data_IF_333568761042
#
_entry.id   IF_333568761042
#
_cell.length_a   1.000
_cell.length_b   1.000
_cell.length_c   1.000
_cell.angle_alpha   90.00
_cell.angle_beta   90.00
_cell.angle_gamma   90.00
#
_symmetry.space_group_name_H-M   'P 1'
#
loop_
_entity.id
_entity.type
_entity.pdbx_description
1 polymer ?
#
# COMPACT_ATOMS: atom_id res chain seq x y z
N UNK A 1 -19.35 -120.04 14.93
CA UNK A 1 -19.25 -119.80 13.59
C UNK A 1 -19.99 -118.77 12.81
N UNK A 2 -19.31 -117.86 11.67
CA UNK A 2 -20.25 -117.66 10.61
C UNK A 2 -21.66 -116.82 10.21
N UNK A 3 -21.63 -116.06 9.65
CA UNK A 3 -21.49 -115.02 8.86
C UNK A 3 -22.38 -113.68 8.75
N UNK A 4 -21.77 -112.83 8.69
CA UNK A 4 -21.71 -112.13 7.25
C UNK A 4 -22.79 -110.81 7.10
N UNK A 5 -22.68 -109.52 6.56
CA UNK A 5 -22.56 -108.16 6.54
C UNK A 5 -24.73 -108.78 5.58
N UNK A 6 -24.41 -106.83 4.76
CA UNK A 6 -24.15 -105.53 4.27
C UNK A 6 -24.75 -104.44 4.67
N UNK A 7 -23.99 -103.14 4.26
CA UNK A 7 -24.57 -102.03 4.43
C UNK A 7 -25.23 -101.44 3.17
N UNK A 8 -26.05 -100.17 3.40
CA UNK A 8 -26.48 -99.69 2.06
C UNK A 8 -27.14 -97.84 2.54
N UNK A 9 -26.47 -96.81 1.88
CA UNK A 9 -26.57 -95.42 2.29
C UNK A 9 -27.55 -94.62 2.13
N UNK A 10 -27.67 -93.09 3.15
CA UNK A 10 -28.61 -92.21 3.04
C UNK A 10 -28.36 -91.54 1.95
N UNK A 11 -29.61 -90.79 1.51
CA UNK A 11 -29.64 -89.16 0.94
C UNK A 11 -31.05 -88.37 1.47
N UNK A 12 -30.51 -87.29 2.10
CA UNK A 12 -31.44 -86.18 2.25
C UNK A 12 -31.57 -85.39 1.10
N UNK A 13 -32.96 -84.93 0.93
CA UNK A 13 -32.75 -83.56 -0.37
C UNK A 13 -33.75 -82.23 0.51
N UNK A 14 -32.89 -81.29 0.31
CA UNK A 14 -33.36 -80.35 0.52
C UNK A 14 -34.27 -79.05 -0.51
N UNK A 15 -35.24 -78.67 0.36
CA UNK A 15 -35.92 -77.17 -0.46
C UNK A 15 -35.90 -76.50 0.25
N UNK A 16 -35.69 -74.68 -0.12
CA UNK A 16 -35.31 -73.52 0.57
C UNK A 16 -36.41 -72.66 0.76
N UNK A 17 -36.97 -72.00 2.27
CA UNK A 17 -37.95 -71.08 1.92
C UNK A 17 -37.06 -69.69 1.92
N UNK A 18 -37.96 -68.64 1.15
CA UNK A 18 -36.54 -67.36 1.33
C UNK A 18 -37.64 -66.35 1.83
N UNK A 19 -37.12 -65.13 2.47
CA UNK A 19 -37.56 -63.88 2.03
C UNK A 19 -37.83 -62.96 3.46
N UNK A 20 -37.31 -63.23 4.88
CA UNK A 20 -37.39 -62.21 5.29
C UNK A 20 -36.16 -61.10 5.39
N UNK A 21 -36.61 -59.98 4.32
CA UNK A 21 -35.39 -58.61 4.71
C UNK A 21 -35.03 -58.02 6.09
N UNK A 22 -34.45 -58.59 6.75
CA UNK A 22 -34.07 -57.47 7.66
C UNK A 22 -33.77 -56.34 7.55
N UNK A 23 -33.86 -55.48 8.21
CA UNK A 23 -33.26 -53.81 7.74
C UNK A 23 -31.87 -53.75 8.45
N UNK A 24 -31.34 -53.30 7.77
CA UNK A 24 -29.99 -52.91 8.57
C UNK A 24 -29.83 -51.50 9.49
N UNK A 25 -29.79 -51.18 10.31
CA UNK A 25 -29.86 -50.35 11.08
C UNK A 25 -28.44 -49.38 11.38
N UNK A 26 -27.78 -48.23 11.20
CA UNK A 26 -26.70 -47.93 11.01
C UNK A 26 -26.08 -47.73 12.33
N UNK A 27 -25.12 -48.41 11.96
CA UNK A 27 -24.20 -48.71 13.49
C UNK A 27 -23.82 -47.43 14.24
N UNK A 28 -24.44 -47.07 15.02
CA UNK A 28 -24.09 -45.90 16.06
C UNK A 28 -22.59 -45.11 16.31
N UNK A 29 -21.63 -46.38 16.21
CA UNK A 29 -20.17 -46.25 17.03
C UNK A 29 -19.62 -45.52 15.33
N UNK A 30 -20.27 -45.73 13.91
CA UNK A 30 -19.29 -45.54 13.27
C UNK A 30 -19.84 -44.27 12.60
N UNK A 31 -21.11 -43.57 13.26
CA UNK A 31 -20.86 -41.94 12.79
C UNK A 31 -20.44 -41.18 13.88
N UNK A 32 -20.07 -41.79 14.88
CA UNK A 32 -19.30 -40.36 16.38
C UNK A 32 -18.15 -40.57 15.90
N UNK A 33 -17.46 -41.05 15.35
CA UNK A 33 -15.50 -41.33 15.10
C UNK A 33 -16.08 -40.22 13.53
N UNK A 34 -16.80 -40.43 12.09
CA UNK A 34 -16.86 -39.67 11.67
C UNK A 34 -17.34 -38.30 12.01
N UNK A 35 -18.21 -38.05 12.48
CA UNK A 35 -18.16 -36.65 13.67
C UNK A 35 -17.31 -36.48 14.07
N UNK A 36 -16.39 -36.99 14.95
CA UNK A 36 -15.00 -36.58 15.80
C UNK A 36 -13.89 -35.82 14.67
N UNK A 37 -14.09 -36.61 13.46
CA UNK A 37 -13.18 -36.67 12.39
C UNK A 37 -13.72 -35.42 11.39
N UNK A 38 -14.37 -35.28 11.49
CA UNK A 38 -15.17 -34.09 10.84
C UNK A 38 -14.97 -32.25 11.80
N UNK A 39 -15.24 -32.80 13.06
CA UNK A 39 -14.75 -31.85 14.36
C UNK A 39 -13.46 -31.36 14.19
N UNK A 40 -12.70 -32.11 14.19
CA UNK A 40 -11.18 -31.93 14.13
C UNK A 40 -10.92 -31.51 13.17
N UNK A 41 -10.95 -31.71 11.54
CA UNK A 41 -10.87 -31.32 10.48
C UNK A 41 -11.73 -29.70 10.57
N UNK A 42 -12.40 -29.34 11.15
CA UNK A 42 -13.19 -27.81 11.18
C UNK A 42 -12.08 -27.16 12.20
N UNK A 43 -12.05 -27.46 13.41
CA UNK A 43 -11.38 -26.92 14.50
C UNK A 43 -9.56 -26.99 13.44
N UNK A 44 -9.12 -27.64 13.06
CA UNK A 44 -7.71 -27.75 12.31
C UNK A 44 -8.02 -26.58 11.24
N UNK A 45 -8.85 -26.39 10.33
CA UNK A 45 -9.35 -25.26 9.46
C UNK A 45 -9.68 -23.95 9.62
N UNK A 46 -10.63 -23.89 10.65
CA UNK A 46 -10.13 -22.45 11.81
C UNK A 46 -9.25 -21.91 12.46
N UNK A 47 -8.22 -23.36 13.02
CA UNK A 47 -7.09 -22.93 13.67
C UNK A 47 -5.73 -22.97 12.63
N UNK A 48 -6.09 -22.91 11.03
CA UNK A 48 -5.17 -23.12 9.86
C UNK A 48 -5.30 -21.47 9.43
N UNK A 49 -6.62 -21.29 9.22
CA UNK A 49 -7.20 -19.60 8.95
C UNK A 49 -6.50 -18.58 9.97
N UNK A 50 -6.55 -19.25 10.98
CA UNK A 50 -6.55 -18.34 12.41
C UNK A 50 -4.71 -18.20 12.54
N UNK A 51 -4.26 -18.90 12.21
CA UNK A 51 -2.61 -19.44 12.06
C UNK A 51 -1.94 -18.13 11.58
N UNK A 52 -2.31 -17.88 9.96
CA UNK A 52 -2.10 -16.93 9.59
C UNK A 52 -2.36 -15.43 10.40
N UNK A 53 -3.55 -15.33 10.68
CA UNK A 53 -3.77 -13.93 11.53
C UNK A 53 -3.61 -14.00 12.66
N UNK A 54 -2.46 -14.57 13.67
CA UNK A 54 -1.21 -14.77 14.84
C UNK A 54 -0.03 -14.20 14.43
N UNK A 55 0.47 -14.33 13.23
CA UNK A 55 1.68 -13.78 12.97
C UNK A 55 1.72 -12.29 12.35
N UNK A 56 0.63 -11.48 12.66
CA UNK A 56 0.80 -10.12 11.93
C UNK A 56 0.82 -9.25 13.48
N UNK A 57 0.23 -9.86 14.88
CA UNK A 57 0.14 -9.14 15.57
C UNK A 57 1.25 -9.20 16.92
N UNK A 58 2.62 -10.06 16.56
CA UNK A 58 3.46 -10.16 17.44
C UNK A 58 4.70 -9.52 16.90
N UNK A 59 4.76 -8.82 16.08
CA UNK A 59 5.91 -8.37 16.12
C UNK A 59 6.18 -7.05 16.41
N UNK A 60 7.50 -7.23 16.82
CA UNK A 60 7.94 -5.74 17.30
C UNK A 60 7.71 -4.17 16.78
N UNK A 61 7.57 -4.15 15.53
CA UNK A 61 6.84 -2.90 14.94
C UNK A 61 5.45 -2.47 14.79
N UNK A 62 4.73 -3.40 15.99
CA UNK A 62 3.26 -2.70 15.92
C UNK A 62 3.23 -2.35 17.22
N UNK A 63 3.50 -2.87 18.39
CA UNK A 63 3.82 -1.91 19.97
C UNK A 63 4.75 -1.09 19.90
N UNK A 64 5.43 -0.56 18.66
CA UNK A 64 6.45 1.05 18.48
C UNK A 64 5.52 1.37 18.06
N UNK A 65 4.57 0.99 16.81
CA UNK A 65 3.66 2.34 16.60
C UNK A 65 2.47 2.35 17.30
N UNK A 66 1.71 1.69 18.47
CA UNK A 66 1.28 1.60 18.86
C UNK A 66 1.63 2.69 20.30
N UNK A 67 2.86 2.42 20.80
CA UNK A 67 3.52 3.41 21.86
C UNK A 67 3.79 4.73 20.98
N UNK A 68 4.29 4.67 20.21
CA UNK A 68 4.31 6.10 19.30
C UNK A 68 3.43 6.91 19.83
N UNK A 69 2.08 6.12 19.32
CA UNK A 69 0.53 6.71 18.95
C UNK A 69 0.33 7.69 20.14
N UNK A 70 0.46 6.22 21.39
CA UNK A 70 0.01 6.72 22.60
C UNK A 70 0.82 7.90 23.12
N UNK A 71 2.10 7.99 23.25
CA UNK A 71 3.43 8.84 23.71
C UNK A 71 3.01 10.06 22.72
N UNK A 72 2.35 10.29 21.42
CA UNK A 72 1.95 11.45 20.54
C UNK A 72 0.94 11.82 20.91
N UNK A 73 0.13 11.19 21.48
CA UNK A 73 -1.53 11.28 22.43
C UNK A 73 -1.03 12.05 23.67
N UNK A 74 -0.16 11.31 24.17
CA UNK A 74 0.11 11.64 25.79
C UNK A 74 0.80 13.41 25.78
N UNK A 75 1.52 13.51 24.25
CA UNK A 75 2.27 15.00 24.17
C UNK A 75 1.27 15.78 24.04
N UNK A 76 0.27 15.38 22.84
CA UNK A 76 -1.18 16.62 22.38
C UNK A 76 -1.78 16.81 24.04
N UNK A 77 -1.91 15.40 24.57
CA UNK A 77 -2.43 16.15 25.72
C UNK A 77 -1.86 17.41 27.25
N UNK A 78 -0.35 17.62 26.44
CA UNK A 78 0.65 18.27 27.93
C UNK A 78 0.94 19.49 27.06
N UNK A 79 0.51 19.69 25.84
CA UNK A 79 0.86 20.74 25.11
C UNK A 79 -0.43 21.57 24.73
N UNK A 80 -1.01 22.25 25.88
CA UNK A 80 -2.08 23.50 26.13
C UNK A 80 -1.63 24.08 26.85
N UNK A 81 -0.17 24.50 27.23
CA UNK A 81 0.24 25.79 28.44
C UNK A 81 1.78 25.86 27.09
N UNK A 82 2.34 27.38 26.58
CA UNK A 82 1.76 28.80 26.88
C UNK A 82 2.90 29.13 26.09
N UNK A 83 1.98 30.53 26.46
CA UNK A 83 2.55 31.99 25.26
C UNK A 83 4.15 31.99 24.92
N UNK A 84 4.97 31.91 24.17
CA UNK A 84 6.34 31.85 24.05
C UNK A 84 6.96 32.16 22.61
N UNK A 85 6.45 31.68 21.57
CA UNK A 85 7.55 31.74 20.80
C UNK A 85 7.61 32.89 19.39
N UNK A 86 7.09 33.93 19.82
CA UNK A 86 7.57 35.37 19.51
C UNK A 86 8.58 35.83 20.24
N UNK A 87 8.91 35.31 21.23
CA UNK A 87 10.15 36.10 22.37
C UNK A 87 11.23 35.55 21.62
N UNK A 88 11.46 34.39 21.23
CA UNK A 88 12.56 33.40 21.04
C UNK A 88 13.29 33.52 19.91
N UNK A 89 12.76 34.16 18.86
CA UNK A 89 13.51 35.13 17.65
C UNK A 89 14.00 36.56 17.87
N UNK A 90 14.19 37.39 19.39
CA UNK A 90 14.10 38.44 19.48
C UNK A 90 15.68 38.56 20.45
N UNK A 91 16.57 37.31 20.69
CA UNK A 91 17.28 37.13 21.58
C UNK A 91 18.68 36.28 21.37
N UNK A 92 19.06 36.47 19.87
CA UNK A 92 20.42 35.93 19.72
C UNK A 92 20.98 37.58 19.03
N UNK A 93 22.07 38.19 19.42
CA UNK A 93 23.03 39.15 19.54
C UNK A 93 23.38 38.99 18.26
N UNK A 94 23.15 39.88 17.62
CA UNK A 94 24.06 40.35 16.05
C UNK A 94 24.38 42.18 16.25
N UNK A 95 25.60 42.44 16.26
CA UNK A 95 26.13 43.76 16.13
C UNK A 95 25.65 44.77 15.46
N UNK A 96 26.03 45.96 15.74
CA UNK A 96 25.36 47.28 15.69
C UNK A 96 25.75 47.80 14.33
N UNK A 97 26.16 47.39 13.54
CA UNK A 97 26.75 47.80 12.47
C UNK A 97 25.43 47.46 11.40
N UNK A 98 24.75 47.07 10.72
CA UNK A 98 23.80 46.74 9.82
C UNK A 98 22.80 47.35 9.68
N UNK A 99 22.06 48.65 10.43
CA UNK A 99 21.20 49.00 10.13
C UNK A 99 21.09 50.32 9.29
N UNK A 100 21.93 50.28 7.78
CA UNK A 100 21.65 50.97 6.95
C UNK A 100 21.01 50.24 5.50
N UNK A 101 21.50 48.65 5.89
CA UNK A 101 21.15 48.05 4.78
C UNK A 101 19.74 48.32 4.25
N UNK A 102 18.16 47.75 5.49
CA UNK A 102 17.40 47.56 5.22
C UNK A 102 15.83 48.44 5.05
N UNK A 103 16.99 49.56 5.15
CA UNK A 103 15.94 51.25 4.73
C UNK A 103 15.87 51.44 3.31
N UNK A 104 16.78 50.97 2.77
CA UNK A 104 16.75 51.45 0.89
C UNK A 104 16.01 50.63 0.41
N UNK A 105 15.87 48.66 0.41
CA UNK A 105 14.80 47.86 0.06
C UNK A 105 13.45 48.28 0.15
N UNK A 106 13.00 49.20 0.86
CA UNK A 106 11.67 49.39 1.57
C UNK A 106 11.03 50.40 0.02
N UNK A 107 11.68 50.90 -0.48
CA UNK A 107 11.12 52.00 -0.56
C UNK A 107 10.60 51.58 -2.59
N UNK A 108 10.76 50.43 -2.93
CA UNK A 108 10.79 50.06 -4.23
C UNK A 108 9.37 49.88 -4.35
N UNK A 109 8.79 49.53 -3.18
CA UNK A 109 6.70 48.59 -3.77
C UNK A 109 5.97 49.34 -3.04
N UNK A 110 6.17 50.93 -2.85
CA UNK A 110 5.48 51.76 -2.45
C UNK A 110 4.60 52.58 -3.52
N UNK A 111 3.35 52.06 -4.25
CA UNK A 111 2.58 52.91 -5.43
C UNK A 111 1.08 52.41 -4.58
N UNK A 112 0.35 53.64 -4.15
CA UNK A 112 -0.95 53.25 -3.59
C UNK A 112 -2.10 53.00 -4.17
N UNK A 113 -2.80 51.74 -3.56
CA UNK A 113 -4.01 51.20 -3.88
C UNK A 113 -5.25 51.66 -2.89
N UNK A 114 -5.62 53.07 -3.46
CA UNK A 114 -6.97 54.18 -2.68
C UNK A 114 -7.94 52.40 -2.42
N UNK A 115 -8.17 52.62 -1.26
CA UNK A 115 -9.93 52.33 -1.14
C UNK A 115 -10.39 52.90 0.33
N UNK A 116 -11.78 53.72 0.37
CA UNK A 116 -12.12 54.76 0.99
C UNK A 116 -12.76 54.25 2.51
N UNK A 117 -13.23 55.49 3.04
CA UNK A 117 -13.00 54.89 3.91
C UNK A 117 -15.02 54.86 5.32
N UNK A 118 -14.58 53.44 6.00
CA UNK A 118 -16.28 54.01 6.59
C UNK A 118 -16.12 53.92 8.11
N UNK A 119 -17.04 54.70 8.90
CA UNK A 119 -16.55 54.74 9.95
C UNK A 119 -16.88 53.93 11.24
N UNK A 120 -16.62 54.32 12.36
CA UNK A 120 -17.03 54.14 13.35
C UNK A 120 -16.58 53.14 14.43
N UNK A 121 -16.69 53.05 15.71
CA UNK A 121 -16.47 54.23 16.77
C UNK A 121 -16.32 53.32 17.71
N UNK A 122 -15.66 54.05 19.07
CA UNK A 122 -15.26 54.12 20.56
C UNK A 122 -15.80 52.91 21.26
N UNK A 123 -15.27 52.24 22.12
CA UNK A 123 -15.33 52.19 23.69
C UNK A 123 -15.29 50.86 24.49
N UNK A 124 -14.27 50.84 25.52
CA UNK A 124 -15.08 50.24 26.77
C UNK A 124 -13.73 49.38 27.77
N UNK A 125 -13.56 49.94 28.55
CA UNK A 125 -12.29 48.88 29.45
C UNK A 125 -12.63 47.70 29.92
N UNK A 126 -11.58 47.03 30.19
CA UNK A 126 -11.51 46.04 31.52
C UNK A 126 -12.42 45.49 32.65
N UNK A 127 -11.85 44.56 32.80
CA UNK A 127 -12.68 43.77 33.93
C UNK A 127 -13.43 42.80 34.17
N UNK A 128 -13.63 41.57 34.78
CA UNK A 128 -13.85 40.35 35.92
C UNK A 128 -13.71 39.37 35.38
N UNK A 129 -13.28 38.50 36.09
CA UNK A 129 -12.96 36.80 36.24
C UNK A 129 -14.24 35.97 36.70
N UNK A 130 -14.41 35.10 36.28
CA UNK A 130 -15.08 33.99 37.25
C UNK A 130 -16.57 33.29 36.51
N UNK A 131 -16.85 32.29 35.79
CA UNK A 131 -17.82 31.89 35.20
C UNK A 131 -17.53 31.20 34.46
N UNK A 132 -17.37 29.72 34.64
CA UNK A 132 -17.42 28.87 33.42
C UNK A 132 -19.14 28.45 32.96
N UNK A 133 -19.38 28.98 31.66
CA UNK A 133 -20.75 28.32 31.01
C UNK A 133 -21.00 28.29 29.79
N UNK A 134 -20.55 26.90 29.35
CA UNK A 134 -21.32 26.17 28.03
C UNK A 134 -20.90 26.93 26.68
N UNK A 135 -20.26 26.62 25.86
CA UNK A 135 -20.01 26.79 24.43
C UNK A 135 -20.55 25.87 23.64
N UNK A 136 -21.21 26.18 22.71
CA UNK A 136 -22.17 25.25 21.74
C UNK A 136 -21.09 24.45 20.81
N UNK A 137 -21.22 23.31 20.50
CA UNK A 137 -20.61 22.70 20.00
C UNK A 137 -20.20 22.97 18.27
N UNK A 138 -19.03 24.20 17.65
CA UNK A 138 -19.01 24.49 16.91
C UNK A 138 -18.15 23.20 16.15
N UNK A 139 -19.21 22.52 14.95
CA UNK A 139 -17.98 21.88 14.15
C UNK A 139 -17.53 22.33 13.60
N UNK A 140 -16.24 22.80 13.38
CA UNK A 140 -14.80 23.69 13.00
C UNK A 140 -13.90 22.30 12.66
N UNK A 141 -14.24 21.37 12.30
CA UNK A 141 -13.24 20.46 11.97
C UNK A 141 -12.14 21.14 10.42
N UNK A 142 -10.97 21.14 10.93
CA UNK A 142 -10.66 22.25 9.40
C UNK A 142 -10.31 21.34 8.50
N UNK A 143 -10.62 22.21 7.37
CA UNK A 143 -10.98 21.46 6.15
C UNK A 143 -9.46 20.72 5.38
N UNK A 144 -9.50 19.00 5.62
CA UNK A 144 -8.39 18.48 4.72
C UNK A 144 -8.20 19.57 3.88
N UNK A 145 -6.77 19.44 3.51
CA UNK A 145 -6.66 20.19 2.05
C UNK A 145 -6.97 19.46 0.95
N UNK A 146 -7.76 20.16 0.36
CA UNK A 146 -8.45 19.66 -0.66
C UNK A 146 -8.18 19.62 -2.15
N UNK A 147 -6.83 18.62 -1.99
CA UNK A 147 -5.92 18.69 -3.41
C UNK A 147 -6.61 18.64 -4.86
N UNK A 148 -7.17 19.81 -5.47
CA UNK A 148 -7.00 20.01 -6.76
C UNK A 148 -5.70 19.64 -7.76
N UNK A 149 -5.72 18.55 -7.82
CA UNK A 149 -4.19 17.99 -8.71
C UNK A 149 -4.79 18.87 -9.79
N UNK A 150 -3.37 19.55 -10.12
CA UNK A 150 -2.84 20.33 -10.78
C UNK A 150 -3.81 19.93 -12.14
N UNK A 151 -4.11 20.56 -13.06
CA UNK A 151 -5.11 19.72 -14.11
C UNK A 151 -3.76 19.42 -15.84
N UNK A 152 -2.40 20.61 -15.43
CA UNK A 152 -1.53 20.26 -16.07
C UNK A 152 -0.71 19.22 -16.05
N UNK A 153 -0.25 18.90 -14.76
CA UNK A 153 0.48 17.64 -14.15
C UNK A 153 -0.21 16.29 -14.88
N UNK A 154 -1.83 16.00 -14.43
CA UNK A 154 -2.45 15.19 -14.66
C UNK A 154 -2.40 14.80 -16.24
N UNK A 155 -2.72 15.90 -17.23
CA UNK A 155 -2.19 16.27 -18.62
C UNK A 155 -1.11 15.77 -18.69
N UNK A 156 -0.09 15.81 -18.20
CA UNK A 156 1.27 15.61 -18.79
C UNK A 156 1.65 13.92 -18.41
N UNK A 157 1.10 13.93 -17.41
CA UNK A 157 1.16 12.22 -16.87
C UNK A 157 0.41 11.18 -17.97
N UNK A 158 -0.47 11.47 -18.03
CA UNK A 158 -1.52 10.99 -19.29
C UNK A 158 -1.17 11.04 -20.71
N UNK A 159 -0.52 11.95 -21.07
CA UNK A 159 0.64 11.88 -22.28
C UNK A 159 1.63 11.33 -22.12
N UNK A 160 2.23 11.02 -21.23
CA UNK A 160 3.40 10.29 -21.02
C UNK A 160 3.01 8.43 -21.16
N UNK A 161 2.19 8.60 -20.25
CA UNK A 161 1.64 7.33 -20.28
C UNK A 161 0.92 6.75 -21.61
N UNK A 162 0.75 7.34 -22.41
CA UNK A 162 0.49 7.33 -23.85
C UNK A 162 1.36 6.42 -24.62
N UNK A 163 2.55 7.29 -24.46
CA UNK A 163 4.03 6.86 -25.10
C UNK A 163 4.11 5.65 -25.71
N UNK A 164 4.44 4.44 -24.34
CA UNK A 164 4.44 3.03 -24.44
C UNK A 164 4.09 2.98 -23.08
N UNK A 165 3.90 0.91 -23.47
CA UNK A 165 2.94 0.79 -22.60
C UNK A 165 3.80 0.51 -21.09
N UNK A 166 5.28 0.67 -21.63
CA UNK A 166 5.96 0.42 -20.83
C UNK A 166 6.50 1.85 -20.42
N UNK A 167 6.84 2.65 -19.25
CA UNK A 167 7.33 4.12 -18.68
C UNK A 167 8.57 3.52 -17.72
N UNK A 168 9.25 3.97 -17.77
CA UNK A 168 10.17 4.03 -16.95
C UNK A 168 10.44 5.25 -15.96
N UNK A 169 10.11 5.67 -15.06
CA UNK A 169 10.12 7.01 -14.19
C UNK A 169 11.40 6.85 -13.65
N UNK A 170 12.15 8.20 -14.18
CA UNK A 170 13.78 7.79 -13.73
C UNK A 170 14.69 9.12 -13.36
N UNK A 171 15.43 8.84 -12.22
CA UNK A 171 16.74 10.31 -12.02
C UNK A 171 17.88 9.74 -12.67
N UNK A 172 18.17 11.11 -13.00
CA UNK A 172 19.78 10.99 -14.35
C UNK A 172 20.94 10.66 -13.63
N UNK A 173 20.71 10.78 -11.85
CA UNK A 173 21.83 10.12 -11.46
C UNK A 173 21.98 8.87 -10.56
N UNK A 174 20.62 8.69 -10.39
CA UNK A 174 19.85 7.95 -9.74
C UNK A 174 20.70 6.28 -10.01
N UNK A 175 21.57 5.54 -9.13
CA UNK A 175 22.22 4.08 -9.61
C UNK A 175 21.01 2.83 -9.82
N UNK A 176 19.97 2.79 -8.83
CA UNK A 176 18.82 2.15 -8.64
C UNK A 176 17.91 2.22 -10.39
N UNK A 177 17.77 3.80 -10.93
CA UNK A 177 17.17 3.55 -12.20
C UNK A 177 18.29 3.56 -12.89
N UNK A 178 19.49 3.38 -13.20
CA UNK A 178 20.77 2.94 -14.09
C UNK A 178 20.41 1.31 -13.98
N UNK A 179 20.00 0.27 -13.00
CA UNK A 179 20.08 -0.55 -12.71
C UNK A 179 18.73 -1.38 -13.73
N UNK A 180 17.80 -0.40 -13.12
CA UNK A 180 16.43 -0.82 -14.29
C UNK A 180 16.50 -0.29 -15.51
N UNK A 181 16.97 0.45 -16.09
CA UNK A 181 17.01 0.81 -17.36
C UNK A 181 18.00 -0.34 -17.92
N UNK A 182 19.14 -0.37 -17.58
CA UNK A 182 19.77 -1.67 -18.22
C UNK A 182 19.52 -2.60 -18.02
N UNK A 183 18.81 -3.56 -17.05
CA UNK A 183 17.74 -4.43 -18.02
C UNK A 183 17.00 -3.99 -18.82
N UNK A 184 16.12 -3.39 -18.47
CA UNK A 184 14.60 -3.14 -19.57
C UNK A 184 14.98 -2.81 -20.86
N UNK A 185 16.28 -1.77 -20.90
CA UNK A 185 16.51 -1.45 -22.48
C UNK A 185 17.82 -2.39 -22.82
N UNK A 186 18.50 -2.24 -22.35
CA UNK A 186 19.87 -3.68 -22.71
C UNK A 186 19.80 -4.85 -22.57
N UNK A 187 18.99 -5.36 -21.73
CA UNK A 187 19.07 -7.37 -21.56
C UNK A 187 17.79 -7.92 -22.29
N UNK A 188 16.81 -7.05 -22.56
CA UNK A 188 15.47 -7.10 -23.21
C UNK A 188 15.15 -6.25 -24.46
N UNK A 189 14.48 -6.89 -25.37
CA UNK A 189 14.06 -6.48 -26.51
C UNK A 189 12.73 -6.64 -26.29
N UNK A 190 12.04 -5.60 -26.33
CA UNK A 190 10.68 -4.97 -26.19
C UNK A 190 10.14 -4.24 -26.71
N UNK A 191 9.23 -4.57 -27.99
CA UNK A 191 8.44 -3.65 -28.90
C UNK A 191 7.08 -3.78 -28.05
N UNK A 192 6.55 -2.19 -27.85
CA UNK A 192 6.86 -1.29 -28.45
C UNK A 192 8.50 -0.75 -27.48
N UNK A 193 9.55 0.07 -27.87
CA UNK A 193 10.22 0.50 -26.77
C UNK A 193 9.86 1.39 -25.27
N UNK A 194 10.71 1.00 -24.12
CA UNK A 194 10.12 1.45 -22.75
C UNK A 194 10.41 3.10 -23.07
N UNK A 195 9.69 3.82 -22.81
CA UNK A 195 9.90 5.32 -22.60
C UNK A 195 10.29 5.22 -21.29
N UNK A 196 11.16 6.05 -21.25
CA UNK A 196 12.26 6.72 -20.14
C UNK A 196 11.61 8.08 -19.67
N UNK A 197 11.65 8.52 -18.53
CA UNK A 197 11.40 9.73 -18.20
C UNK A 197 11.97 10.35 -17.09
N UNK A 198 12.81 10.88 -17.15
CA UNK A 198 13.88 11.83 -16.17
C UNK A 198 13.42 12.83 -15.27
N UNK A 199 12.86 12.40 -14.18
CA UNK A 199 12.10 13.26 -13.36
C UNK A 199 12.82 14.43 -12.76
N UNK A 200 14.28 14.44 -12.76
CA UNK A 200 15.22 15.44 -12.75
C UNK A 200 15.47 16.25 -13.31
N UNK A 201 15.28 16.57 -14.65
CA UNK A 201 15.33 16.93 -15.64
C UNK A 201 14.00 17.73 -16.21
N UNK A 202 12.84 16.53 -15.70
CA UNK A 202 11.40 17.46 -16.49
C UNK A 202 11.01 18.48 -15.85
N UNK A 203 10.32 19.72 -16.44
CA UNK A 203 9.95 20.62 -15.79
C UNK A 203 9.30 20.73 -14.37
N UNK A 204 8.19 19.59 -15.01
CA UNK A 204 6.89 19.25 -13.85
C UNK A 204 7.58 17.56 -12.98
N UNK A 205 8.65 17.78 -12.78
CA UNK A 205 9.16 16.25 -12.46
C UNK A 205 9.08 16.35 -11.02
N UNK A 206 9.12 16.98 -10.23
CA UNK A 206 8.98 16.98 -8.74
C UNK A 206 6.90 16.73 -8.57
N UNK A 207 6.75 17.51 -9.06
CA UNK A 207 5.04 17.40 -9.14
C UNK A 207 4.32 16.06 -9.68
N UNK A 208 5.17 15.98 -10.67
CA UNK A 208 4.84 14.56 -11.80
C UNK A 208 5.07 13.01 -10.43
N UNK A 209 6.33 12.80 -9.74
CA UNK A 209 6.61 12.22 -8.72
C UNK A 209 5.62 12.10 -7.32
N UNK A 210 5.31 13.43 -7.03
CA UNK A 210 4.33 13.35 -6.14
C UNK A 210 2.62 12.93 -6.74
N UNK A 211 2.02 13.21 -7.54
CA UNK A 211 0.92 12.67 -8.38
C UNK A 211 1.43 10.96 -8.58
N UNK A 212 2.79 10.91 -9.02
CA UNK A 212 3.01 9.03 -9.10
C UNK A 212 2.59 8.26 -7.53
N UNK A 213 3.47 9.21 -6.68
CA UNK A 213 3.60 9.05 -5.38
C UNK A 213 2.15 8.52 -4.81
N UNK A 214 0.73 9.14 -5.27
CA UNK A 214 -0.61 8.90 -5.02
C UNK A 214 -1.03 7.75 -5.71
N UNK A 215 -1.06 7.80 -6.93
CA UNK A 215 -1.66 6.81 -7.84
C UNK A 215 -1.04 5.42 -7.74
N UNK A 216 0.28 5.67 -7.75
CA UNK A 216 0.72 4.11 -7.57
C UNK A 216 1.65 3.69 -5.99
N UNK A 217 1.68 4.43 -5.28
CA UNK A 217 1.87 4.20 -3.98
C UNK A 217 3.48 4.42 -3.58
N UNK A 218 4.04 4.85 -4.48
CA UNK A 218 5.60 4.54 -4.76
C UNK A 218 6.16 6.31 -5.11
N UNK A 219 7.01 6.78 -3.78
CA UNK A 219 6.94 7.78 -4.17
C UNK A 219 8.74 7.90 -4.57
N UNK A 220 9.39 6.86 -4.82
CA UNK A 220 10.77 6.71 -4.39
C UNK A 220 10.81 6.37 -6.51
N UNK A 221 12.16 6.64 -6.95
CA UNK A 221 12.39 6.13 -8.37
C UNK A 221 13.79 4.71 -8.04
N UNK A 222 13.80 4.31 -9.02
CA UNK A 222 12.78 4.00 -10.35
C UNK A 222 11.32 3.71 -9.87
N UNK A 223 10.68 4.25 -10.43
CA UNK A 223 9.22 3.73 -10.97
C UNK A 223 8.69 2.88 -12.03
N UNK A 224 8.74 1.88 -12.25
CA UNK A 224 8.38 1.34 -13.62
C UNK A 224 6.77 0.97 -13.69
N UNK A 225 6.68 1.90 -14.76
CA UNK A 225 4.60 1.26 -14.79
C UNK A 225 4.90 0.39 -16.07
N UNK A 226 4.09 -0.61 -16.12
CA UNK A 226 2.62 -1.17 -17.32
C UNK A 226 1.91 -0.93 -17.40
N UNK A 227 1.42 -0.24 -18.61
CA UNK A 227 -0.20 0.03 -18.80
C UNK A 227 -0.30 0.89 -17.20
N UNK A 228 0.37 1.45 -16.96
CA UNK A 228 -0.12 3.04 -15.52
C UNK A 228 -0.12 2.41 -14.35
N UNK A 229 0.33 0.69 -14.38
CA UNK A 229 0.35 -0.10 -12.78
C UNK A 229 1.84 0.08 -12.63
N UNK A 230 2.23 -0.22 -11.43
CA UNK A 230 3.41 0.17 -11.07
C UNK A 230 4.54 -1.62 -11.03
N UNK A 231 4.96 -1.87 -11.52
CA UNK A 231 5.50 -3.12 -11.04
C UNK A 231 7.14 -3.19 -10.39
N UNK A 232 7.38 -1.75 -9.67
CA UNK A 232 8.62 -1.69 -9.24
C UNK A 232 9.43 -0.81 -8.95
N UNK A 233 10.50 -0.72 -8.36
CA UNK A 233 11.67 -0.09 -8.55
C UNK A 233 13.03 -0.89 -8.84
N UNK A 234 13.82 -0.36 -9.04
CA UNK A 234 15.14 -1.12 -9.36
C UNK A 234 15.38 -2.25 -8.78
N UNK A 235 15.15 -2.88 -7.24
CA UNK A 235 15.18 -4.11 -6.60
C UNK A 235 14.41 -4.79 -7.30
N UNK A 236 13.32 -4.49 -7.29
CA UNK A 236 11.85 -5.14 -7.98
C UNK A 236 11.93 -5.68 -9.13
N UNK A 237 12.86 -4.92 -9.96
CA UNK A 237 13.20 -5.24 -11.83
C UNK A 237 14.31 -6.40 -11.86
N UNK A 238 15.46 -5.94 -10.88
CA UNK A 238 16.11 -7.06 -10.99
C UNK A 238 15.91 -8.89 -10.50
N UNK A 239 15.31 -8.84 -9.44
CA UNK A 239 14.90 -9.58 -8.68
C UNK A 239 13.84 -10.61 -9.76
N UNK A 240 12.81 -10.11 -10.51
CA UNK A 240 12.02 -10.61 -11.78
C UNK A 240 13.07 -10.87 -12.68
N UNK A 241 13.68 -10.11 -13.22
CA UNK A 241 15.00 -10.49 -13.96
C UNK A 241 15.88 -11.68 -13.69
N UNK A 242 16.43 -11.87 -12.08
CA UNK A 242 17.23 -13.08 -12.30
C UNK A 242 16.51 -13.97 -11.95
N UNK A 243 15.03 -14.20 -11.36
CA UNK A 243 14.29 -15.48 -10.99
C UNK A 243 13.28 -15.60 -13.02
N UNK A 244 13.71 -14.91 -13.63
CA UNK A 244 13.48 -15.27 -15.38
C UNK A 244 12.15 -15.15 -15.63
N UNK A 245 11.19 -14.47 -14.21
CA UNK A 245 9.63 -13.96 -14.23
C UNK A 245 9.41 -12.58 -14.90
N UNK A 246 10.31 -11.31 -15.40
CA UNK A 246 9.78 -10.20 -15.70
C UNK A 246 9.05 -10.39 -16.65
N UNK A 247 9.60 -11.34 -17.69
CA UNK A 247 8.83 -10.91 -19.28
C UNK A 247 7.48 -11.69 -18.96
N UNK A 248 7.03 -12.48 -18.23
CA UNK A 248 6.25 -13.23 -18.30
C UNK A 248 4.98 -11.84 -17.18
N UNK A 249 5.48 -11.25 -16.06
CA UNK A 249 5.05 -10.38 -15.77
C UNK A 249 4.53 -9.24 -16.83
N UNK A 250 5.40 -9.13 -16.90
CA UNK A 250 4.83 -7.74 -18.27
C UNK A 250 3.88 -8.07 -19.35
N UNK A 251 3.99 -9.43 -19.82
CA UNK A 251 3.09 -10.10 -20.44
C UNK A 251 1.77 -10.13 -20.25
N UNK A 252 1.38 -10.22 -18.57
CA UNK A 252 0.52 -10.44 -18.24
C UNK A 252 0.29 -9.17 -17.99
N UNK A 253 0.37 -8.09 -17.89
CA UNK A 253 -0.11 -6.31 -17.63
C UNK A 253 -0.22 -5.67 -18.73
N UNK A 254 0.78 -6.34 -19.52
CA UNK A 254 0.83 -4.83 -21.06
C UNK A 254 -0.35 -5.55 -21.84
N UNK A 255 -1.10 -6.52 -21.99
CA UNK A 255 -1.89 -7.91 -22.37
C UNK A 255 -1.08 -7.70 -24.46
N UNK A 256 -2.02 -6.82 -25.19
CA UNK A 256 -1.46 -6.89 -26.40
C UNK A 256 -1.29 -6.08 -26.72
N UNK A 257 -0.54 -4.70 -25.83
CA UNK A 257 -0.02 -3.38 -26.17
C UNK A 257 1.47 -3.77 -26.40
N UNK A 258 1.92 -4.52 -25.52
CA UNK A 258 3.63 -5.41 -26.29
C UNK A 258 3.48 -6.06 -26.96
N UNK A 259 3.99 -6.40 -28.27
CA UNK A 259 4.05 -6.99 -28.77
C UNK A 259 5.12 -7.97 -29.04
N UNK A 260 6.63 -7.80 -28.35
CA UNK A 260 7.36 -8.30 -28.08
C UNK A 260 8.04 -8.40 -27.01
N UNK A 261 8.36 -9.29 -26.16
CA UNK A 261 9.73 -9.26 -25.11
C UNK A 261 10.24 -10.50 -24.91
N UNK A 262 11.42 -10.30 -24.96
CA UNK A 262 12.56 -11.60 -25.53
C UNK A 262 13.85 -10.55 -24.17
N UNK A 263 14.41 -11.75 -23.46
CA UNK A 263 15.75 -11.45 -23.51
C UNK A 263 16.45 -11.72 -24.20
N UNK A 264 17.83 -11.19 -24.45
CA UNK A 264 18.90 -10.66 -24.97
C UNK A 264 19.82 -11.98 -24.57
N UNK A 265 20.36 -13.03 -25.53
CA UNK A 265 21.47 -14.02 -25.25
C UNK A 265 22.74 -12.73 -24.56
N UNK A 266 23.70 -13.59 -23.61
CA UNK A 266 24.71 -12.80 -23.42
C UNK A 266 25.39 -13.39 -24.31
N UNK A 267 26.09 -12.75 -25.59
CA UNK A 267 27.02 -13.05 -26.25
C UNK A 267 28.18 -13.65 -24.86
N UNK A 268 28.63 -15.06 -25.24
CA UNK A 268 29.63 -15.21 -24.37
C UNK A 268 30.76 -14.87 -25.29
N UNK A 269 31.82 -14.15 -24.77
CA UNK A 269 32.86 -13.62 -25.13
C UNK A 269 33.72 -14.93 -25.09
#
# INVERSE_FOLDING_TARGET
MKATSPAFPTRHASFPVSGGRRLMQPNRRGGVRLLLLAVLAIVFFICYLSAGARHVRNEKYYQRTVEAMDAKAARAHSEMDDDGLFLKLRTTNLAPEDKQAVAVERQKYESPLKMTPGEGGEGGEEKSIAGRKKMPASNDKPPAPEDKEDPEVVAELNAILKRSPIIIFSKSYCPYSHKAKNILLNRYTIVPAPFVVELDIHPLGPKLQEVLAGNTGRGTVPNVLVNGKSIGGGDDIQELHDERELAAKIKGLAGKRVMEITMKQEKAL
#
